data_IF_341946846546
#
_entry.id   IF_341946846546
#
_cell.length_a   1.000
_cell.length_b   1.000
_cell.length_c   1.000
_cell.angle_alpha   90.00
_cell.angle_beta   90.00
_cell.angle_gamma   90.00
#
_symmetry.space_group_name_H-M   'P 1'
#
loop_
_entity.id
_entity.type
_entity.pdbx_description
1 polymer ?
#
# COMPACT_ATOMS: atom_id res chain seq x y z
N UNK A 1 -19.86 -19.18 -11.81
CA UNK A 1 -19.14 -19.14 -12.82
C UNK A 1 -19.58 -18.02 -13.74
N UNK A 2 -20.62 -17.85 -14.17
CA UNK A 2 -21.15 -16.60 -14.49
C UNK A 2 -20.64 -15.34 -14.63
N UNK A 3 -20.88 -14.61 -13.10
CA UNK A 3 -20.67 -13.32 -12.70
C UNK A 3 -19.48 -12.90 -13.07
N UNK A 4 -18.30 -13.68 -12.88
CA UNK A 4 -16.76 -13.55 -13.29
C UNK A 4 -16.27 -13.19 -14.47
N UNK A 5 -17.23 -14.32 -15.47
CA UNK A 5 -16.48 -14.13 -16.89
C UNK A 5 -17.28 -12.58 -17.33
N UNK A 6 -18.42 -12.58 -17.08
CA UNK A 6 -19.59 -10.87 -17.68
C UNK A 6 -18.37 -9.86 -16.79
N UNK A 7 -17.62 -9.70 -15.90
CA UNK A 7 -17.01 -8.55 -15.47
C UNK A 7 -15.84 -9.04 -16.41
N UNK A 8 -14.98 -9.99 -16.70
CA UNK A 8 -14.04 -10.28 -17.68
C UNK A 8 -14.16 -9.88 -19.22
N UNK A 9 -15.63 -10.24 -19.80
CA UNK A 9 -15.62 -9.91 -20.65
C UNK A 9 -16.14 -8.29 -20.93
N UNK A 10 -16.37 -7.41 -19.65
CA UNK A 10 -16.65 -6.06 -19.99
C UNK A 10 -15.47 -5.57 -19.85
N UNK A 11 -14.09 -5.95 -18.78
CA UNK A 11 -13.28 -5.76 -18.70
C UNK A 11 -12.48 -5.62 -20.35
N UNK A 12 -12.69 -6.49 -20.97
CA UNK A 12 -12.35 -7.09 -22.32
C UNK A 12 -12.14 -5.94 -23.53
N UNK A 13 -14.24 -5.58 -23.16
CA UNK A 13 -14.94 -4.62 -24.19
C UNK A 13 -14.29 -3.35 -24.12
N UNK A 14 -13.38 -2.92 -22.69
CA UNK A 14 -13.25 -1.47 -22.46
C UNK A 14 -11.43 -1.61 -23.00
N UNK A 15 -10.93 -3.08 -22.85
CA UNK A 15 -9.70 -3.02 -23.62
C UNK A 15 -9.76 -3.07 -24.84
N UNK A 16 -10.56 -3.24 -25.87
CA UNK A 16 -11.29 -3.18 -27.09
C UNK A 16 -11.26 -1.74 -27.97
N UNK A 17 -11.97 -1.19 -27.23
CA UNK A 17 -12.35 0.49 -27.58
C UNK A 17 -10.19 0.80 -27.81
N UNK A 18 -10.33 1.93 -28.53
CA UNK A 18 -8.67 2.38 -28.98
C UNK A 18 -8.02 2.44 -27.78
N UNK A 19 -7.98 2.17 -26.84
CA UNK A 19 -7.47 2.01 -25.53
C UNK A 19 -5.42 1.91 -25.98
N UNK A 20 -4.49 2.64 -25.82
CA UNK A 20 -3.57 1.92 -26.00
C UNK A 20 -3.07 1.21 -24.93
N UNK A 21 -2.38 0.43 -25.50
CA UNK A 21 -1.72 -1.14 -24.37
C UNK A 21 -1.31 -0.19 -22.77
N UNK A 22 -0.97 1.21 -22.81
CA UNK A 22 -0.51 2.03 -21.98
C UNK A 22 -1.74 2.89 -21.06
N UNK A 23 -2.81 3.20 -21.64
CA UNK A 23 -4.37 3.55 -20.50
C UNK A 23 -4.86 2.36 -19.94
N UNK A 24 -4.37 0.79 -20.45
CA UNK A 24 -4.68 0.11 -19.70
C UNK A 24 -4.32 -0.82 -18.67
N UNK A 25 -2.84 -0.63 -19.01
CA UNK A 25 -1.63 -1.01 -17.76
C UNK A 25 -2.06 0.34 -17.01
N UNK A 26 -2.21 1.72 -16.99
CA UNK A 26 -2.47 2.83 -16.38
C UNK A 26 -4.23 2.45 -15.41
N UNK A 27 -5.31 2.23 -15.79
CA UNK A 27 -6.23 1.47 -15.54
C UNK A 27 -6.33 0.68 -14.45
N UNK A 28 -5.58 -0.75 -14.78
CA UNK A 28 -4.84 -1.76 -13.81
C UNK A 28 -4.38 -0.98 -12.79
N UNK A 29 -2.95 -0.37 -12.53
CA UNK A 29 -2.43 0.38 -11.74
C UNK A 29 -3.03 1.04 -10.69
N UNK A 30 -4.06 1.58 -11.53
CA UNK A 30 -5.40 2.37 -10.66
C UNK A 30 -6.35 1.80 -9.53
N UNK A 31 -6.57 0.68 -10.05
CA UNK A 31 -7.20 -0.62 -9.58
C UNK A 31 -6.58 -1.19 -8.77
N UNK A 32 -5.36 -1.81 -8.91
CA UNK A 32 -4.55 -2.44 -7.58
C UNK A 32 -4.24 -1.43 -6.61
N UNK A 33 -4.12 -0.18 -7.00
CA UNK A 33 -3.75 0.60 -5.58
C UNK A 33 -5.12 0.97 -4.93
N UNK A 34 -5.83 0.79 -5.48
CA UNK A 34 -7.60 1.02 -4.89
C UNK A 34 -7.40 -0.20 -4.28
N UNK A 35 -7.76 -1.38 -4.59
CA UNK A 35 -7.97 -2.40 -4.01
C UNK A 35 -6.74 -2.92 -2.65
N UNK A 36 -5.19 -2.61 -2.87
CA UNK A 36 -4.39 -2.57 -2.05
C UNK A 36 -5.01 -1.73 -0.59
N UNK A 37 -5.55 -0.33 -1.00
CA UNK A 37 -5.50 0.52 0.02
C UNK A 37 -6.77 0.27 1.04
N UNK A 38 -7.66 -0.45 0.46
CA UNK A 38 -8.98 -0.61 1.00
C UNK A 38 -8.83 -2.25 1.78
N UNK A 39 -7.69 -2.76 1.47
CA UNK A 39 -7.32 -3.70 2.01
C UNK A 39 -6.50 -3.45 3.35
N UNK A 40 -5.72 -2.40 3.38
CA UNK A 40 -4.91 -1.71 3.82
C UNK A 40 -5.72 -1.38 5.37
N UNK A 41 -6.39 -0.23 4.93
CA UNK A 41 -7.42 0.32 5.45
C UNK A 41 -8.11 -0.54 6.88
N UNK A 42 -8.95 -1.41 5.84
CA UNK A 42 -9.34 -2.93 6.74
C UNK A 42 -8.84 -3.36 7.65
N UNK A 43 -7.33 -4.25 7.64
CA UNK A 43 -6.36 -4.27 8.19
C UNK A 43 -5.92 -3.53 9.49
N UNK A 44 -5.69 -2.39 9.26
CA UNK A 44 -5.08 -1.30 9.57
C UNK A 44 -6.25 -1.32 11.15
N UNK A 45 -7.55 -1.32 10.68
CA UNK A 45 -8.62 -0.92 12.13
C UNK A 45 -9.45 -2.19 12.48
N UNK A 46 -8.90 -2.77 11.97
CA UNK A 46 -9.05 -4.12 12.76
C UNK A 46 -8.20 -4.90 13.47
N UNK A 47 -6.84 -4.23 13.21
CA UNK A 47 -5.54 -4.83 13.54
C UNK A 47 -5.82 -3.84 15.48
N UNK A 48 -5.80 -4.68 16.31
CA UNK A 48 -5.72 -3.75 17.80
C UNK A 48 -4.37 -3.32 18.36
N UNK A 49 -3.15 -4.34 17.75
CA UNK A 49 -1.52 -3.55 18.30
C UNK A 49 -1.15 -2.64 17.53
N UNK A 50 -1.69 -2.83 16.33
CA UNK A 50 -1.43 -2.06 15.37
C UNK A 50 -2.09 -0.14 16.24
N UNK A 51 -3.48 -0.54 15.86
CA UNK A 51 -4.27 0.78 16.84
C UNK A 51 -3.62 1.19 17.91
N UNK A 52 -2.84 0.29 19.01
CA UNK A 52 -2.40 1.00 20.29
C UNK A 52 -1.21 1.53 19.96
N UNK A 53 -0.43 0.95 19.11
CA UNK A 53 1.19 1.26 18.51
C UNK A 53 0.85 2.80 17.75
N UNK A 54 -0.32 2.96 17.22
CA UNK A 54 -0.54 4.46 16.48
C UNK A 54 -1.21 5.05 17.64
N UNK A 55 -2.20 5.09 18.22
CA UNK A 55 -2.47 6.14 20.01
C UNK A 55 -1.29 6.16 20.10
N UNK A 56 0.16 5.94 20.54
CA UNK A 56 1.09 6.16 21.36
C UNK A 56 1.68 6.80 20.52
N UNK A 57 2.24 6.60 19.60
CA UNK A 57 2.91 7.58 18.07
C UNK A 57 1.99 8.69 19.02
N UNK A 58 0.73 8.85 18.50
CA UNK A 58 0.07 10.41 18.16
C UNK A 58 0.65 11.70 19.60
N UNK A 59 0.44 10.65 20.64
CA UNK A 59 0.84 10.81 22.08
C UNK A 59 1.89 11.62 22.44
N UNK A 60 2.94 10.17 21.89
CA UNK A 60 4.54 10.95 21.41
C UNK A 60 4.97 12.17 20.68
N UNK A 61 3.83 12.47 19.68
CA UNK A 61 4.25 13.33 18.51
C UNK A 61 3.56 14.71 18.94
N UNK A 62 2.28 14.62 19.92
CA UNK A 62 1.73 15.50 20.19
C UNK A 62 2.99 16.09 21.36
N UNK A 63 3.60 15.43 22.25
CA UNK A 63 4.64 15.88 23.29
C UNK A 63 5.48 16.44 22.36
N UNK A 64 6.28 16.10 21.65
CA UNK A 64 7.19 16.58 20.79
C UNK A 64 6.83 17.91 20.42
N UNK A 65 5.47 17.78 19.82
CA UNK A 65 5.33 19.34 19.40
C UNK A 65 4.92 20.69 20.65
N UNK A 66 4.90 20.18 21.66
CA UNK A 66 4.55 20.83 22.65
C UNK A 66 6.20 21.09 23.48
N UNK A 67 7.06 20.35 23.32
CA UNK A 67 8.09 20.47 23.80
C UNK A 67 8.73 21.37 23.72
N UNK A 68 9.62 22.38 24.98
CA UNK A 68 10.34 23.46 24.19
C UNK A 68 11.65 22.85 24.03
N UNK A 69 12.09 22.74 22.52
CA UNK A 69 13.20 22.34 22.20
C UNK A 69 14.15 23.92 21.89
N UNK A 70 15.02 23.61 21.82
CA UNK A 70 16.08 24.67 21.28
C UNK A 70 15.94 24.41 19.58
N UNK A 71 16.30 25.40 19.06
CA UNK A 71 16.44 25.53 17.50
C UNK A 71 16.94 24.40 17.18
N UNK A 72 18.25 24.21 17.26
CA UNK A 72 19.41 23.10 16.66
C UNK A 72 18.81 21.82 17.54
N UNK A 73 18.34 21.70 18.37
CA UNK A 73 17.54 20.15 18.93
C UNK A 73 16.51 20.04 18.04
N UNK A 74 15.79 20.58 17.98
CA UNK A 74 14.65 20.31 17.11
C UNK A 74 14.78 20.11 15.33
N UNK A 75 15.76 21.05 14.82
CA UNK A 75 16.11 20.91 13.46
C UNK A 75 17.12 19.30 13.40
N UNK A 76 17.52 18.93 14.58
CA UNK A 76 17.96 17.64 14.25
C UNK A 76 16.86 16.73 14.75
N UNK A 77 15.98 16.62 15.60
CA UNK A 77 15.22 15.68 15.78
C UNK A 77 14.14 15.89 14.34
N UNK A 78 13.26 16.76 14.26
CA UNK A 78 13.15 16.80 12.19
C UNK A 78 13.82 15.87 11.71
N UNK A 79 14.91 16.04 11.56
CA UNK A 79 15.65 15.84 10.61
C UNK A 79 15.60 14.10 10.53
N UNK A 80 15.84 13.49 11.42
CA UNK A 80 15.56 12.26 11.77
C UNK A 80 14.02 11.70 11.87
N UNK A 81 13.12 12.36 12.06
CA UNK A 81 12.09 11.63 12.00
C UNK A 81 11.74 11.53 10.67
N UNK A 82 11.99 12.63 9.39
CA UNK A 82 11.79 12.31 8.09
C UNK A 82 12.95 11.44 7.37
N UNK A 83 13.73 11.46 7.42
CA UNK A 83 14.52 10.52 7.17
C UNK A 83 14.14 9.01 7.59
N UNK A 84 13.82 8.47 8.92
CA UNK A 84 13.56 7.62 9.45
C UNK A 84 12.06 7.42 8.38
N UNK A 85 10.93 8.20 8.16
CA UNK A 85 9.31 8.07 7.42
C UNK A 85 9.87 7.87 6.17
N UNK A 86 10.71 8.12 6.04
CA UNK A 86 11.25 8.22 4.14
C UNK A 86 11.62 6.66 4.31
N UNK A 87 12.70 6.64 4.97
CA UNK A 87 12.91 4.94 5.01
C UNK A 87 11.76 3.63 5.17
N UNK A 88 10.95 4.04 6.03
CA UNK A 88 10.19 3.04 6.92
C UNK A 88 8.92 3.13 5.11
N UNK A 89 8.79 4.41 4.41
CA UNK A 89 7.75 4.53 3.47
C UNK A 89 8.60 3.07 2.25
N UNK A 90 9.83 3.35 2.50
CA UNK A 90 10.24 2.49 1.06
C UNK A 90 10.19 1.43 1.50
N UNK A 91 10.90 1.09 2.20
CA UNK A 91 10.91 -0.27 3.05
C UNK A 91 9.14 -0.89 3.03
N UNK A 92 8.31 -0.35 3.52
CA UNK A 92 6.89 -0.42 3.13
C UNK A 92 6.34 -1.06 1.61
N UNK A 93 6.76 -0.11 0.74
CA UNK A 93 6.49 -0.14 -0.64
C UNK A 93 7.55 -1.89 -1.20
N UNK A 94 8.27 -2.08 -0.69
CA UNK A 94 9.02 -3.64 -1.10
C UNK A 94 8.83 -4.60 -0.46
N UNK A 95 8.55 -4.06 0.16
CA UNK A 95 7.92 -5.12 1.17
C UNK A 95 5.99 -5.99 0.92
N UNK A 96 6.11 -4.67 0.32
CA UNK A 96 4.45 -5.02 -0.09
C UNK A 96 4.60 -6.04 -2.15
N UNK A 97 5.64 -5.20 -2.83
CA UNK A 97 6.14 -5.95 -3.26
C UNK A 97 6.46 -7.62 -3.37
N UNK A 98 7.57 -7.27 -2.13
CA UNK A 98 7.91 -8.96 -2.05
C UNK A 98 6.79 -10.07 -1.89
N UNK A 99 5.61 -9.74 -1.14
CA UNK A 99 4.27 -10.21 -0.75
C UNK A 99 3.49 -10.77 -2.57
N UNK A 100 3.36 -9.83 -3.27
CA UNK A 100 2.69 -10.28 -4.40
C UNK A 100 3.86 -10.80 -5.21
N UNK A 101 4.90 -10.70 -5.60
CA UNK A 101 5.86 -11.58 -6.21
C UNK A 101 5.32 -12.87 -5.24
N UNK A 102 5.84 -13.14 -3.87
CA UNK A 102 6.07 -14.49 -3.28
C UNK A 102 4.45 -14.98 -3.42
N UNK A 103 3.27 -14.25 -3.27
CA UNK A 103 1.80 -14.84 -3.87
C UNK A 103 1.90 -15.09 -5.07
N UNK A 104 2.34 -14.65 -5.84
CA UNK A 104 2.37 -15.07 -7.50
C UNK A 104 3.43 -16.53 -7.79
N UNK A 105 4.18 -16.29 -6.89
CA UNK A 105 4.93 -17.92 -6.89
C UNK A 105 4.47 -18.99 -6.33
N UNK A 106 3.82 -18.70 -5.26
CA UNK A 106 3.25 -19.50 -4.73
C UNK A 106 1.53 -20.15 -5.50
N UNK A 107 1.10 -19.51 -6.20
CA UNK A 107 -0.16 -19.54 -7.19
C UNK A 107 0.35 -20.24 -8.25
N UNK A 108 1.69 -20.07 -8.54
CA UNK A 108 2.11 -20.59 -9.73
C UNK A 108 3.15 -22.62 -9.27
N UNK A 109 3.61 -22.61 -7.95
CA UNK A 109 3.80 -23.97 -7.63
C UNK A 109 2.18 -24.49 -7.66
N UNK A 110 1.11 -24.13 -7.03
CA UNK A 110 -0.02 -24.65 -6.87
C UNK A 110 -0.97 -25.07 -8.43
N UNK A 111 -0.17 -24.46 -9.59
CA UNK A 111 -1.03 -24.40 -11.11
C UNK A 111 -2.03 -23.66 -11.05
N UNK A 112 -1.97 -22.92 -10.55
CA UNK A 112 -3.81 -21.82 -10.23
C UNK A 112 -2.79 -20.32 -11.16
N UNK A 113 -2.11 -20.70 -11.73
CA UNK A 113 -1.71 -19.60 -12.88
C UNK A 113 -1.45 -19.98 -14.16
N UNK A 114 -2.05 -19.31 -15.04
CA UNK A 114 -1.74 -19.39 -16.71
C UNK A 114 -0.78 -19.76 -17.13
N UNK A 115 -0.10 -20.75 -18.10
CA UNK A 115 1.29 -20.64 -18.00
C UNK A 115 1.81 -19.75 -19.39
#
# INVERSE_FOLDING_TARGET
MLKNDQIAQELFSIITEDNSIEEIKDILKLYMDSLKNTTLHSLLLEDKDYQVCRVEYLQAYRRYQSTDFTKPQRDLIDTILARKEESDFEHSILAYMAGLLDSYRILKNFGLTVE
#
